data_IF_465185746376
#
_entry.id   IF_465185746376
#
_cell.length_a   1.000
_cell.length_b   1.000
_cell.length_c   1.000
_cell.angle_alpha   90.00
_cell.angle_beta   90.00
_cell.angle_gamma   90.00
#
_symmetry.space_group_name_H-M   'P 1'
#
loop_
_entity.id
_entity.type
_entity.pdbx_description
1 polymer ?
#
# COMPACT_ATOMS: atom_id res chain seq x y z
N UNK A 1 0.56 -19.65 14.75
CA UNK A 1 0.30 -19.06 13.86
C UNK A 1 -0.29 -17.54 14.26
N UNK A 2 -0.45 -16.72 14.07
CA UNK A 2 -1.16 -15.64 14.43
C UNK A 2 -2.13 -15.41 13.29
N UNK A 3 -3.56 -15.17 13.88
CA UNK A 3 -4.40 -14.94 12.79
C UNK A 3 -4.89 -13.66 13.08
N UNK A 4 -4.71 -12.82 11.85
CA UNK A 4 -5.56 -11.72 12.11
C UNK A 4 -6.98 -11.84 12.27
N UNK A 5 -7.64 -11.35 13.08
CA UNK A 5 -9.07 -11.07 12.60
C UNK A 5 -9.01 -9.82 13.30
N UNK A 6 -9.55 -8.98 11.71
CA UNK A 6 -10.21 -7.43 11.94
C UNK A 6 -11.85 -8.02 11.83
N UNK A 7 -12.51 -7.12 12.69
CA UNK A 7 -13.78 -6.65 12.93
C UNK A 7 -14.54 -5.84 12.05
N UNK A 8 -13.67 -5.06 11.21
CA UNK A 8 -14.27 -4.01 10.24
C UNK A 8 -12.72 -3.74 9.41
N UNK A 9 -13.25 -2.94 7.85
CA UNK A 9 -12.24 -2.72 6.98
C UNK A 9 -11.24 -1.47 7.72
N UNK A 10 -12.10 -0.74 8.17
CA UNK A 10 -10.76 0.28 8.77
C UNK A 10 -9.94 0.08 9.87
N UNK A 11 -10.66 -1.06 10.87
CA UNK A 11 -9.65 -1.53 11.39
C UNK A 11 -8.31 -2.24 11.24
N UNK A 12 -8.45 -2.49 9.67
CA UNK A 12 -7.17 -2.96 9.09
C UNK A 12 -6.57 -1.87 8.25
N UNK A 13 -7.16 -1.05 7.95
CA UNK A 13 -6.89 -0.03 7.36
C UNK A 13 -5.51 0.84 8.78
N UNK A 14 -5.95 1.08 9.74
CA UNK A 14 -5.54 1.88 11.09
C UNK A 14 -4.32 0.48 11.73
N UNK A 15 -4.59 -0.63 11.64
CA UNK A 15 -3.67 -1.63 11.85
C UNK A 15 -2.45 -1.26 11.09
N UNK A 16 -2.66 -1.24 9.65
CA UNK A 16 -1.26 -1.05 8.79
C UNK A 16 -0.85 0.11 8.84
N UNK A 17 -1.94 1.89 9.18
CA UNK A 17 -0.61 2.64 9.31
C UNK A 17 -0.43 2.56 10.79
N UNK A 18 -0.70 1.91 11.90
CA UNK A 18 0.17 1.79 13.03
C UNK A 18 1.58 0.62 12.87
N UNK A 19 1.32 -0.20 12.00
CA UNK A 19 2.87 -0.54 11.41
C UNK A 19 3.86 0.06 10.57
N UNK A 20 3.19 1.41 10.03
CA UNK A 20 3.89 2.03 9.27
C UNK A 20 4.51 2.98 9.91
N UNK A 21 3.72 3.45 11.27
CA UNK A 21 4.32 4.06 12.88
C UNK A 21 5.25 3.69 13.25
N UNK A 22 5.39 2.13 13.57
CA UNK A 22 5.80 1.40 14.52
C UNK A 22 7.61 1.52 13.53
N UNK A 23 7.94 1.71 12.61
CA UNK A 23 8.93 1.83 11.74
C UNK A 23 9.40 3.36 11.42
N UNK A 24 8.99 4.10 12.39
CA UNK A 24 8.97 5.77 12.49
C UNK A 24 8.63 6.28 11.12
N UNK A 25 8.01 6.26 10.28
CA UNK A 25 7.18 6.74 9.36
C UNK A 25 5.88 7.98 9.85
N UNK A 26 5.98 8.87 9.78
CA UNK A 26 5.37 9.89 9.35
C UNK A 26 3.91 9.50 8.83
N UNK A 27 2.24 9.39 9.07
CA UNK A 27 0.85 8.85 8.33
C UNK A 27 0.23 9.99 8.40
N UNK A 28 -0.57 10.04 7.11
CA UNK A 28 -1.51 10.14 6.77
C UNK A 28 -2.83 9.16 6.61
N UNK A 29 -3.71 9.23 7.48
CA UNK A 29 -4.85 8.39 6.97
C UNK A 29 -6.04 9.38 6.36
N UNK A 30 -6.52 8.11 5.18
CA UNK A 30 -7.53 8.90 4.25
C UNK A 30 -7.50 9.94 3.26
N UNK A 31 -5.88 10.09 3.02
CA UNK A 31 -5.48 11.26 2.43
C UNK A 31 -6.80 11.53 1.26
N UNK A 32 -7.24 12.12 1.10
CA UNK A 32 -8.20 12.47 -0.14
C UNK A 32 -8.00 13.54 -0.69
N UNK A 33 -7.71 13.11 -2.35
CA UNK A 33 -7.50 14.58 -3.38
C UNK A 33 -8.10 14.56 -4.35
N UNK A 34 -8.14 15.58 -5.28
CA UNK A 34 -8.82 15.83 -6.53
C UNK A 34 -8.15 16.59 -7.52
N UNK A 35 -8.52 15.94 -8.91
CA UNK A 35 -7.70 16.76 -9.62
C UNK A 35 -8.74 16.36 -11.12
N UNK A 36 -8.01 16.39 -12.24
CA UNK A 36 -9.14 16.52 -13.36
C UNK A 36 -9.53 15.08 -13.61
N UNK A 37 -9.11 14.31 -13.58
CA UNK A 37 -9.98 12.86 -13.35
C UNK A 37 -10.93 12.91 -11.97
N UNK A 38 -10.87 13.72 -11.34
CA UNK A 38 -11.82 13.61 -10.40
C UNK A 38 -11.38 13.03 -8.45
N UNK A 39 -12.32 13.17 -8.02
CA UNK A 39 -11.73 12.87 -6.40
C UNK A 39 -11.31 11.21 -6.23
N UNK A 40 -10.26 11.43 -5.22
CA UNK A 40 -9.56 9.58 -5.39
C UNK A 40 -9.33 10.13 -3.58
N UNK A 41 -9.08 8.45 -3.35
CA UNK A 41 -8.77 8.55 -1.79
C UNK A 41 -7.41 7.79 -1.68
N UNK A 42 -6.26 7.79 -0.66
CA UNK A 42 -5.44 7.09 -0.32
C UNK A 42 -5.37 6.74 0.81
N UNK A 43 -5.50 5.16 1.26
CA UNK A 43 -5.60 4.96 2.60
C UNK A 43 -4.54 5.62 3.57
N UNK A 44 -3.43 5.31 3.27
CA UNK A 44 -2.79 5.92 4.12
C UNK A 44 -1.10 6.30 3.42
N UNK A 45 -0.99 7.98 3.91
CA UNK A 45 0.44 8.09 3.17
C UNK A 45 1.69 7.92 4.10
N UNK A 46 2.75 7.32 4.19
CA UNK A 46 3.76 6.92 4.87
C UNK A 46 4.92 8.14 4.06
N UNK A 47 5.17 8.73 5.30
CA UNK A 47 6.21 9.61 4.76
C UNK A 47 7.91 8.98 5.65
N UNK A 48 9.21 9.20 5.63
CA UNK A 48 10.46 8.82 5.86
C UNK A 48 11.47 9.39 5.10
N UNK A 49 11.71 10.75 5.57
CA UNK A 49 12.83 12.05 4.46
C UNK A 49 12.37 12.20 3.96
N UNK A 50 12.92 11.64 2.26
CA UNK A 50 12.52 11.94 0.91
C UNK A 50 11.42 10.59 0.45
N UNK A 51 11.55 9.64 0.78
CA UNK A 51 10.41 8.52 0.78
C UNK A 51 8.88 9.03 1.08
N UNK A 52 8.40 8.60 -0.28
CA UNK A 52 6.50 8.81 0.45
C UNK A 52 5.99 7.34 -0.17
N UNK A 53 5.34 6.42 0.29
CA UNK A 53 4.67 5.63 -0.01
C UNK A 53 3.08 5.71 0.17
N UNK A 54 2.66 5.69 -0.51
CA UNK A 54 0.82 5.58 -0.55
C UNK A 54 0.69 3.89 -0.84
N UNK A 55 -0.24 3.90 0.70
CA UNK A 55 -0.67 2.31 1.13
C UNK A 55 -2.17 2.20 0.72
N UNK A 56 -2.22 0.94 0.33
CA UNK A 56 -4.05 0.92 0.05
C UNK A 56 -3.98 -0.68 0.58
N UNK A 57 -5.26 -0.68 1.74
CA UNK A 57 -4.81 -2.00 2.58
C UNK A 57 -6.35 -2.63 1.88
N UNK A 58 -6.09 -4.27 1.49
CA UNK A 58 -7.02 -4.96 1.05
C UNK A 58 -7.66 -6.10 1.27
N UNK A 59 -8.69 -5.95 2.72
CA UNK A 59 -9.15 -7.35 2.95
C UNK A 59 -10.33 -8.15 2.25
N UNK A 60 -9.91 -9.09 1.40
CA UNK A 60 -10.18 -10.02 0.54
C UNK A 60 -10.76 -11.27 1.86
N UNK A 61 -12.18 -11.49 1.38
CA UNK A 61 -12.75 -12.53 2.23
C UNK A 61 -12.75 -13.53 0.98
N UNK A 62 -12.50 -15.12 1.20
CA UNK A 62 -12.55 -16.16 0.70
C UNK A 62 -13.15 -16.76 -0.80
N UNK A 63 -12.39 -16.64 -1.63
CA UNK A 63 -12.47 -16.94 -3.02
C UNK A 63 -11.20 -17.17 -4.20
N UNK A 64 -11.55 -18.22 -4.84
CA UNK A 64 -9.97 -18.16 -5.50
C UNK A 64 -10.05 -17.40 -7.04
N UNK A 65 -10.95 -16.34 -7.17
CA UNK A 65 -10.75 -15.22 -8.07
C UNK A 65 -9.78 -13.84 -7.44
N UNK A 66 -9.07 -14.05 -6.37
CA UNK A 66 -8.69 -13.05 -5.27
C UNK A 66 -7.45 -12.72 -6.23
N UNK A 67 -6.42 -13.41 -6.87
CA UNK A 67 -4.93 -12.72 -8.20
C UNK A 67 -5.17 -11.80 -8.74
N UNK A 68 -6.59 -11.82 -9.76
CA UNK A 68 -6.76 -11.00 -10.75
C UNK A 68 -7.06 -10.26 -10.38
N UNK A 69 -7.71 -10.07 -8.62
CA UNK A 69 -8.56 -9.01 -8.39
C UNK A 69 -7.29 -7.77 -8.08
N UNK A 70 -6.92 -8.46 -7.11
CA UNK A 70 -5.61 -8.36 -6.48
C UNK A 70 -4.66 -7.13 -7.31
N UNK A 71 -4.45 -8.21 -8.44
CA UNK A 71 -3.34 -7.40 -9.34
C UNK A 71 -4.28 -6.35 -10.22
N UNK A 72 -6.04 -6.19 -10.63
CA UNK A 72 -6.61 -5.19 -10.93
C UNK A 72 -6.23 -3.85 -9.68
N UNK A 73 -6.41 -4.24 -8.69
CA UNK A 73 -6.57 -3.10 -7.20
C UNK A 73 -5.33 -2.13 -7.32
N UNK A 74 -4.31 -3.14 -7.89
CA UNK A 74 -2.66 -2.48 -7.61
C UNK A 74 -2.50 -1.61 -8.92
N UNK A 75 -2.99 -1.87 -10.26
CA UNK A 75 -2.93 -1.39 -10.89
C UNK A 75 -3.83 0.02 -10.93
N UNK A 76 -5.09 0.33 -10.26
CA UNK A 76 -5.96 1.36 -10.20
C UNK A 76 -5.50 2.30 -9.41
N UNK A 77 -4.88 1.37 -8.32
CA UNK A 77 -3.48 2.38 -7.20
C UNK A 77 -2.14 3.19 -7.62
N UNK A 78 -1.49 2.36 -8.35
CA UNK A 78 -0.70 2.89 -9.11
C UNK A 78 -0.57 3.82 -9.91
N UNK A 79 -2.02 3.72 -10.88
CA UNK A 79 -2.51 4.53 -11.82
C UNK A 79 -3.10 6.18 -10.49
N UNK A 80 -3.62 5.99 -9.20
CA UNK A 80 -4.07 6.54 -8.35
C UNK A 80 -2.65 7.45 -7.65
N UNK A 81 -1.76 6.74 -7.79
CA UNK A 81 -0.07 7.30 -7.24
C UNK A 81 0.18 8.46 -7.83
N UNK A 82 0.43 7.96 -9.25
CA UNK A 82 1.01 8.49 -10.30
C UNK A 82 0.18 10.03 -10.31
N UNK A 83 -1.00 9.97 -10.40
CA UNK A 83 -2.39 10.90 -10.31
C UNK A 83 -1.78 12.26 -8.66
N UNK A 84 -1.46 11.69 -7.54
CA UNK A 84 -0.99 12.07 -6.41
C UNK A 84 0.22 12.75 -6.56
N UNK A 85 1.02 11.87 -7.15
CA UNK A 85 2.99 12.65 -7.67
C UNK A 85 2.49 14.21 -7.93
N UNK A 86 2.08 14.02 -9.15
CA UNK A 86 1.86 15.12 -10.21
C UNK A 86 1.38 16.30 -9.39
N UNK A 87 0.12 15.92 -8.50
CA UNK A 87 -0.54 17.35 -7.56
C UNK A 87 0.22 17.73 -6.60
N UNK A 88 1.73 16.92 -6.07
CA UNK A 88 1.94 16.87 -4.57
C UNK A 88 3.79 16.78 -5.28
N UNK A 89 4.18 17.14 -6.52
CA UNK A 89 5.72 17.12 -6.49
C UNK A 89 6.52 16.25 -6.48
N UNK A 90 5.83 15.17 -5.84
CA UNK A 90 6.88 14.13 -5.15
C UNK A 90 6.65 12.55 -5.34
N UNK A 91 7.79 12.04 -5.92
CA UNK A 91 7.32 10.62 -6.49
C UNK A 91 6.63 9.97 -5.22
N UNK A 92 5.90 9.49 -5.65
CA UNK A 92 5.19 8.07 -4.38
C UNK A 92 5.21 7.25 -4.99
N UNK A 93 5.52 5.79 -4.30
CA UNK A 93 5.61 4.51 -4.17
C UNK A 93 4.27 3.95 -3.88
N UNK A 94 3.32 3.22 -4.93
CA UNK A 94 2.46 2.17 -4.55
C UNK A 94 2.83 1.03 -4.20
N UNK A 95 1.53 0.95 -2.75
CA UNK A 95 1.74 -0.26 -1.89
C UNK A 95 0.58 -0.57 -1.75
N UNK A 96 0.18 -2.05 -2.66
CA UNK A 96 -1.12 -2.74 -1.88
C UNK A 96 -0.91 -3.88 -1.23
N UNK A 97 -1.21 -3.68 0.00
CA UNK A 97 -1.18 -4.42 1.13
C UNK A 97 -3.00 -5.40 1.43
N UNK A 98 -2.46 -6.85 0.79
CA UNK A 98 -3.63 -7.46 0.71
C UNK A 98 -3.27 -8.20 2.33
N UNK A 99 -4.68 -8.85 2.93
CA UNK A 99 -4.54 -9.71 3.60
C UNK A 99 -3.93 -10.50 3.55
N UNK A 100 -4.19 -11.33 2.20
CA UNK A 100 -4.06 -12.51 2.02
C UNK A 100 -2.29 -12.63 1.32
N UNK A 101 -1.82 -13.74 1.76
CA UNK A 101 -0.05 -14.40 1.04
C UNK A 101 -0.14 -15.42 0.24
N UNK A 102 0.33 -14.13 -1.10
CA UNK A 102 0.87 -14.48 -2.06
C UNK A 102 2.26 -14.23 -2.40
N UNK A 103 2.81 -13.85 -1.06
CA UNK A 103 4.44 -13.00 -1.42
C UNK A 103 4.50 -11.66 -1.77
N UNK A 104 6.06 -11.37 -1.65
CA UNK A 104 6.30 -9.83 -2.39
C UNK A 104 6.40 -10.12 -3.67
N UNK A 105 5.68 -8.76 -4.33
CA UNK A 105 5.52 -8.73 -6.03
C UNK A 105 5.27 -7.49 -6.52
N UNK A 106 5.79 -7.40 -7.65
CA UNK A 106 5.33 -6.41 -8.43
C UNK A 106 4.31 -6.26 -9.97
N UNK A 107 3.28 -5.73 -9.53
CA UNK A 107 2.28 -5.82 -10.74
C UNK A 107 1.26 -4.34 -11.41
N UNK A 108 1.66 -3.86 -12.69
CA UNK A 108 1.33 -2.65 -12.94
C UNK A 108 1.29 -1.47 -12.19
N UNK A 109 2.84 -1.40 -11.88
CA UNK A 109 3.78 -0.16 -10.95
C UNK A 109 3.16 -0.15 -9.92
N UNK A 110 2.76 -1.53 -9.10
CA UNK A 110 2.31 -1.29 -7.83
C UNK A 110 3.18 -2.49 -6.60
N UNK A 111 3.68 -2.60 -5.90
CA UNK A 111 4.11 -3.25 -5.20
C UNK A 111 2.97 -3.79 -4.25
N UNK A 112 2.88 -5.63 -4.07
CA UNK A 112 1.79 -6.18 -3.02
C UNK A 112 2.58 -6.76 -2.34
N UNK A 113 2.23 -6.04 -1.33
CA UNK A 113 2.92 -6.98 0.03
C UNK A 113 2.15 -7.14 1.08
N UNK A 114 1.93 -8.27 1.15
CA UNK A 114 1.44 -9.12 1.85
C UNK A 114 1.09 -9.10 3.56
N UNK A 115 0.09 -8.52 4.45
CA UNK A 115 0.20 -8.22 5.41
C UNK A 115 0.84 -9.14 6.89
N UNK A 116 1.22 -10.34 5.77
CA UNK A 116 2.01 -11.28 6.85
C UNK A 116 3.71 -11.07 6.36
N UNK A 117 3.95 -10.28 5.12
CA UNK A 117 5.44 -10.17 4.95
C UNK A 117 5.74 -8.50 5.47
N UNK A 118 4.62 -7.78 5.68
CA UNK A 118 5.07 -6.38 5.74
C UNK A 118 6.10 -5.67 6.91
N UNK A 119 6.00 -6.65 8.12
CA UNK A 119 7.38 -6.15 8.99
C UNK A 119 8.55 -6.71 8.25
N UNK A 120 8.87 -7.87 7.45
CA UNK A 120 9.80 -7.98 6.63
C UNK A 120 10.36 -6.68 5.65
N UNK A 121 9.15 -6.81 4.77
CA UNK A 121 9.56 -5.94 3.66
C UNK A 121 9.97 -4.40 4.34
N UNK A 122 9.72 -4.06 5.69
CA UNK A 122 9.36 -2.87 6.27
C UNK A 122 10.68 -2.67 7.04
N UNK A 123 11.68 -3.92 7.07
CA UNK A 123 12.91 -4.00 7.99
C UNK A 123 13.58 -4.27 7.02
N UNK A 124 13.05 -4.72 5.58
CA UNK A 124 14.37 -4.58 4.16
C UNK A 124 14.03 -3.55 2.97
N UNK A 125 13.20 -2.46 3.91
CA UNK A 125 12.53 -1.47 2.90
C UNK A 125 13.90 -1.15 1.53
N UNK A 126 14.76 -0.91 1.42
CA UNK A 126 15.48 -0.54 1.05
C UNK A 126 15.91 -1.42 -0.02
N UNK A 127 16.05 -2.56 0.11
CA UNK A 127 16.27 -3.78 -0.78
C UNK A 127 14.80 -4.36 -1.58
N UNK A 128 14.16 -4.24 -0.98
CA UNK A 128 12.69 -4.64 -1.76
C UNK A 128 12.65 -3.13 -2.68
N UNK A 129 12.38 -2.01 -2.48
CA UNK A 129 13.23 -0.64 -3.66
C UNK A 129 13.60 -0.91 -4.44
N UNK A 130 14.41 -1.52 -4.08
CA UNK A 130 16.19 -1.46 -5.24
C UNK A 130 15.06 -2.94 -6.11
N UNK A 131 15.28 -3.69 -5.72
CA UNK A 131 14.73 -4.92 -6.36
C UNK A 131 13.67 -5.07 -7.46
N UNK A 132 12.79 -3.81 -6.80
CA UNK A 132 11.34 -3.95 -7.60
C UNK A 132 11.45 -2.77 -8.43
N UNK A 133 12.87 -1.82 -8.61
CA UNK A 133 13.29 -0.40 -9.57
C UNK A 133 12.54 1.15 -8.93
N UNK A 134 12.15 1.29 -7.77
CA UNK A 134 11.89 1.85 -6.80
C UNK A 134 12.93 3.26 -6.60
N UNK A 135 14.26 2.82 -5.93
CA UNK A 135 15.56 3.54 -6.12
C UNK A 135 16.40 2.81 -6.94
#
# INVERSE_FOLDING_TARGET
MKTWEFDSWQKFEEFVRDVFESYEFETQFRVVFRDDMGKSEIDVLACKGKLVLAIDAKRYTGGWYRLSAVKREAKKHAERCRRYSKLSGREVIPILVPLIDDGIVSCGGCLIVPMRALRDFLSNIEYYLTLFGYL
#
